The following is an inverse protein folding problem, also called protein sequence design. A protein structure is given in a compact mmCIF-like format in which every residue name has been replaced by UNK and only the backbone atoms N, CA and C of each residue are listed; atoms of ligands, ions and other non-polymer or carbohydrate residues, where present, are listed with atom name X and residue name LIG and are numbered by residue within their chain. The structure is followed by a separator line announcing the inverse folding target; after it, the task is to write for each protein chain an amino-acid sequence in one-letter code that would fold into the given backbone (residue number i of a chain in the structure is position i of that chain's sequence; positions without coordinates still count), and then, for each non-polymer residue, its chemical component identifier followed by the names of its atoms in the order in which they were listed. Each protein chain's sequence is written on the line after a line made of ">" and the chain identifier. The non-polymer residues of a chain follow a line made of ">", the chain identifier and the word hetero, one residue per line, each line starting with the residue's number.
data_IF_057067261942
#
_entry.id   IF_057067261942
#
_cell.length_a   1.000
_cell.length_b   1.000
_cell.length_c   1.000
_cell.angle_alpha   90.00
_cell.angle_beta   90.00
_cell.angle_gamma   90.00
#
_symmetry.space_group_name_H-M   'P 1'
#
loop_
_entity.id
_entity.type
_entity.pdbx_description
1 polymer ?
#
# COMPACT_ATOMS: atom_id res chain seq x y z
N UNK A 1 54.57 -18.27 48.24
CA UNK A 1 54.24 -18.57 46.79
C UNK A 1 53.02 -18.76 46.05
N UNK A 2 52.28 -17.43 45.38
CA UNK A 2 51.12 -18.12 44.24
C UNK A 2 50.94 -19.03 43.16
N UNK A 3 49.97 -19.66 42.67
CA UNK A 3 48.94 -19.89 42.73
C UNK A 3 47.52 -20.81 42.39
N UNK A 4 46.57 -21.56 42.89
CA UNK A 4 45.66 -21.81 41.95
C UNK A 4 45.32 -21.16 40.79
N UNK A 5 45.59 -22.30 39.72
CA UNK A 5 43.85 -21.98 38.57
C UNK A 5 44.49 -22.21 37.38
N UNK A 6 43.73 -23.98 36.93
CA UNK A 6 43.52 -23.34 35.18
C UNK A 6 42.20 -24.74 35.56
N UNK A 7 40.91 -24.23 36.14
CA UNK A 7 39.41 -24.74 36.06
C UNK A 7 38.98 -23.74 35.09
N UNK A 8 38.72 -23.93 34.05
CA UNK A 8 37.52 -24.90 33.03
C UNK A 8 36.28 -24.45 32.28
N UNK A 9 36.17 -25.35 31.20
CA UNK A 9 34.66 -25.45 30.63
C UNK A 9 34.78 -24.35 29.55
N UNK A 10 34.79 -24.73 27.91
CA UNK A 10 34.17 -24.19 27.40
C UNK A 10 32.14 -24.28 26.96
N UNK A 11 31.77 -23.43 28.02
CA UNK A 11 30.30 -23.36 28.18
C UNK A 11 30.06 -22.54 26.48
N UNK A 12 29.59 -23.00 25.40
CA UNK A 12 29.10 -22.54 24.15
C UNK A 12 27.58 -22.11 24.48
N UNK A 13 26.97 -21.14 25.18
CA UNK A 13 26.03 -20.65 24.78
C UNK A 13 25.62 -19.89 24.34
N UNK A 14 24.50 -20.38 23.41
CA UNK A 14 24.15 -19.40 21.65
C UNK A 14 23.50 -18.36 22.94
N UNK A 15 23.85 -17.23 23.08
CA UNK A 15 23.72 -15.97 23.19
C UNK A 15 22.18 -15.86 22.54
N UNK A 16 21.37 -15.39 22.59
CA UNK A 16 20.27 -14.86 22.23
C UNK A 16 20.78 -13.82 22.06
N UNK A 17 21.28 -13.05 20.48
CA UNK A 17 21.63 -11.59 20.94
C UNK A 17 20.32 -10.80 21.30
N UNK A 18 20.47 -10.24 22.22
CA UNK A 18 19.27 -9.17 22.40
C UNK A 18 19.63 -7.84 22.01
N UNK A 19 18.18 -7.35 21.30
CA UNK A 19 18.22 -6.96 19.97
C UNK A 19 18.99 -5.63 20.65
N UNK A 20 20.24 -4.49 19.72
CA UNK A 20 20.90 -3.62 20.24
C UNK A 20 20.15 -2.46 20.68
N UNK A 21 20.30 -1.39 21.59
CA UNK A 21 19.87 -0.42 21.56
C UNK A 21 19.40 0.19 20.26
N UNK A 22 20.39 0.26 18.99
CA UNK A 22 19.99 0.89 18.08
C UNK A 22 19.10 -0.44 17.39
N UNK A 23 19.03 -1.29 17.14
CA UNK A 23 18.20 -1.81 16.33
C UNK A 23 17.06 -1.93 16.78
N UNK A 24 16.43 -1.55 18.46
CA UNK A 24 15.51 -1.09 19.12
C UNK A 24 14.87 0.06 18.37
N UNK A 25 15.59 1.18 18.50
CA UNK A 25 15.28 2.60 18.21
C UNK A 25 15.01 2.70 16.29
N UNK A 26 15.61 1.33 15.35
CA UNK A 26 15.54 1.25 14.20
C UNK A 26 13.79 0.76 14.12
N UNK A 27 13.61 0.32 14.44
CA UNK A 27 12.50 -0.76 14.84
C UNK A 27 11.08 0.34 14.99
N UNK A 28 11.32 1.23 16.01
CA UNK A 28 10.47 1.91 16.64
C UNK A 28 10.34 3.14 15.62
N UNK A 29 11.55 3.42 14.46
CA UNK A 29 11.18 4.42 13.23
C UNK A 29 10.05 3.81 12.68
N UNK A 30 10.81 2.58 12.46
CA UNK A 30 9.53 2.03 11.37
C UNK A 30 8.18 1.97 12.04
N UNK A 31 7.87 1.20 13.06
CA UNK A 31 6.38 1.35 13.64
C UNK A 31 5.76 2.76 13.46
N UNK A 32 6.89 3.80 14.08
CA UNK A 32 5.71 5.14 13.88
C UNK A 32 5.84 5.24 12.69
N UNK A 33 7.05 4.95 11.67
CA UNK A 33 6.29 5.50 9.70
C UNK A 33 4.89 4.32 9.49
N UNK A 34 4.91 3.23 9.58
CA UNK A 34 3.78 2.03 9.72
C UNK A 34 2.57 2.88 9.87
N UNK A 35 2.55 3.52 11.61
CA UNK A 35 1.22 4.35 11.87
C UNK A 35 0.53 5.03 10.65
N UNK A 36 1.78 6.03 10.37
CA UNK A 36 1.39 7.00 9.17
C UNK A 36 0.47 7.01 8.11
N UNK A 37 1.26 5.56 7.77
CA UNK A 37 0.97 5.37 5.96
C UNK A 37 -0.33 4.60 5.82
N UNK A 38 -0.88 3.89 7.31
CA UNK A 38 -1.58 3.27 7.66
C UNK A 38 -3.09 3.85 7.70
N UNK A 39 -4.36 4.00 6.91
CA UNK A 39 -5.11 4.65 7.58
C UNK A 39 -6.34 4.48 8.92
N UNK A 40 -6.05 4.81 9.89
CA UNK A 40 -6.62 4.77 11.13
C UNK A 40 -5.16 3.91 12.13
N UNK A 41 -3.94 4.00 11.02
CA UNK A 41 -2.51 3.40 12.23
C UNK A 41 -1.95 4.22 13.20
N UNK A 42 -2.21 5.48 13.44
CA UNK A 42 -2.14 6.16 14.56
C UNK A 42 -2.84 5.62 16.01
N UNK A 43 -4.30 5.17 15.32
CA UNK A 43 -4.65 4.85 16.89
C UNK A 43 -4.69 3.34 17.52
N UNK A 44 -4.05 2.18 15.87
CA UNK A 44 -4.16 1.33 16.53
C UNK A 44 -3.41 0.43 17.31
N UNK A 45 -4.35 -0.65 18.36
CA UNK A 45 -3.14 -1.43 19.37
C UNK A 45 -1.89 -1.80 18.43
N UNK A 46 -0.80 -2.00 19.10
CA UNK A 46 0.50 -2.63 18.18
C UNK A 46 0.10 -3.90 17.72
N UNK A 47 -0.45 -4.95 18.41
CA UNK A 47 -0.99 -5.94 17.64
C UNK A 47 -1.94 -6.12 16.24
N UNK A 48 -2.44 -4.94 16.44
CA UNK A 48 -3.73 -5.07 15.09
C UNK A 48 -3.06 -4.39 13.93
N UNK A 49 -1.44 -3.61 14.03
CA UNK A 49 -1.58 -2.47 13.28
C UNK A 49 -0.90 -2.89 12.54
N UNK A 50 0.22 -4.41 12.47
CA UNK A 50 0.25 -5.19 10.78
C UNK A 50 -0.91 -6.19 9.98
N UNK A 51 -2.02 -6.46 10.41
CA UNK A 51 -3.14 -6.81 10.26
C UNK A 51 -3.81 -6.20 9.22
N UNK A 52 -4.05 -4.77 10.25
CA UNK A 52 -4.56 -3.45 9.03
C UNK A 52 -3.64 -2.64 7.97
N UNK A 53 -2.68 -3.10 8.13
CA UNK A 53 -1.51 -2.64 7.14
C UNK A 53 -1.90 -3.79 6.13
N UNK A 54 -1.70 -4.78 6.16
CA UNK A 54 -1.85 -6.27 5.42
C UNK A 54 -3.10 -6.22 4.57
N UNK A 55 -4.61 -5.79 5.14
CA UNK A 55 -5.94 -5.38 4.58
C UNK A 55 -5.36 -4.15 3.86
N UNK A 56 -4.85 -2.92 4.43
CA UNK A 56 -4.86 -1.90 3.14
C UNK A 56 -4.49 -2.27 2.11
N UNK A 57 -3.07 -2.81 1.71
CA UNK A 57 -2.52 -3.10 1.15
C UNK A 57 -2.96 -4.09 0.27
N UNK A 58 -4.42 -5.14 0.70
CA UNK A 58 -5.04 -5.60 -0.32
C UNK A 58 -5.77 -4.94 -1.17
N UNK A 59 -6.39 -4.26 -0.52
CA UNK A 59 -7.57 -3.16 -0.86
C UNK A 59 -6.54 -2.13 -1.61
N UNK A 60 -5.76 -1.58 -1.74
CA UNK A 60 -4.63 -0.56 -2.81
C UNK A 60 -4.43 -1.82 -3.93
N UNK A 61 -4.37 -2.90 -3.89
CA UNK A 61 -3.57 -3.74 -5.34
C UNK A 61 -5.15 -3.99 -6.15
N UNK A 62 -6.50 -4.20 -5.32
CA UNK A 62 -7.81 -3.99 -6.17
C UNK A 62 -8.02 -2.85 -6.80
N UNK A 63 -7.71 -1.84 -5.89
CA UNK A 63 -7.91 -0.38 -6.44
C UNK A 63 -7.42 -0.26 -7.44
N UNK A 64 -6.03 -0.42 -7.54
CA UNK A 64 -5.25 -0.85 -8.34
C UNK A 64 -5.20 -1.50 -9.84
N UNK A 65 -5.78 -2.83 -9.90
CA UNK A 65 -6.12 -3.72 -10.61
C UNK A 65 -7.19 -3.32 -11.32
N UNK A 66 -8.36 -2.43 -10.42
CA UNK A 66 -9.76 -1.62 -11.13
C UNK A 66 -9.25 -0.89 -11.84
N UNK A 67 -8.42 0.14 -11.75
CA UNK A 67 -8.38 1.38 -12.49
C UNK A 67 -7.38 1.13 -14.10
N UNK A 68 -6.54 -0.02 -13.41
CA UNK A 68 -6.05 -0.80 -14.89
C UNK A 68 -6.99 -0.93 -15.85
N UNK A 69 -8.17 -2.08 -15.37
CA UNK A 69 -8.87 -2.73 -16.28
C UNK A 69 -10.11 -1.90 -16.82
N UNK A 70 -10.27 -0.36 -16.15
CA UNK A 70 -11.18 0.57 -16.58
C UNK A 70 -10.64 1.59 -17.86
N UNK A 71 -8.90 1.65 -17.33
CA UNK A 71 -8.32 2.49 -18.21
C UNK A 71 -8.17 1.58 -19.47
N UNK A 72 -7.71 0.57 -19.77
CA UNK A 72 -8.02 -0.66 -20.74
C UNK A 72 -9.05 -0.77 -21.64
N UNK A 73 -10.72 -0.23 -20.48
CA UNK A 73 -11.69 -0.31 -21.51
C UNK A 73 -11.78 0.80 -22.43
N UNK A 74 -11.46 2.16 -21.14
CA UNK A 74 -11.67 3.52 -22.03
C UNK A 74 -10.49 3.77 -23.16
N UNK A 75 -9.42 3.06 -22.94
CA UNK A 75 -8.30 2.64 -24.09
C UNK A 75 -8.67 2.12 -25.53
N UNK A 76 -9.47 1.06 -25.40
CA UNK A 76 -9.90 0.21 -26.22
C UNK A 76 -11.36 0.61 -26.92
N UNK A 77 -12.02 1.93 -26.34
CA UNK A 77 -12.51 2.40 -26.70
C UNK A 77 -12.57 3.26 -28.82
N UNK A 78 -12.80 2.74 -29.50
CA UNK A 78 -11.80 3.25 -30.88
C UNK A 78 -12.73 4.63 -30.87
N UNK A 79 -12.28 6.02 -30.38
CA UNK A 79 -12.86 7.25 -30.78
C UNK A 79 -13.25 7.52 -32.08
N UNK A 80 -14.81 6.68 -32.34
CA UNK A 80 -15.51 7.52 -33.09
C UNK A 80 -15.80 8.95 -32.96
N UNK A 81 -14.80 9.36 -33.04
CA UNK A 81 -15.25 11.33 -33.10
C UNK A 81 -15.30 10.84 -34.60
N UNK A 82 -16.49 11.16 -35.04
CA UNK A 82 -16.45 11.82 -36.70
C UNK A 82 -15.72 12.85 -36.54
N UNK A 83 -14.37 12.38 -37.98
CA UNK A 83 -14.04 13.74 -37.94
C UNK A 83 -15.11 14.47 -39.05
N UNK A 84 -15.44 15.81 -38.54
CA UNK A 84 -16.36 16.40 -39.58
C UNK A 84 -15.99 17.25 -40.70
N UNK A 85 -16.01 16.15 -41.96
CA UNK A 85 -15.29 17.32 -43.09
C UNK A 85 -17.23 16.71 -43.78
N UNK A 86 -17.80 17.97 -43.82
CA UNK A 86 -18.70 18.49 -45.45
C UNK A 86 -20.36 18.07 -44.33
N UNK A 87 -20.63 19.15 -44.61
CA UNK A 87 -22.09 19.73 -44.46
C UNK A 87 -23.32 19.35 -45.01
N UNK A 88 -24.69 18.96 -44.37
CA UNK A 88 -25.60 18.94 -45.43
C UNK A 88 -26.61 17.81 -45.10
N UNK A 89 -27.36 17.87 -44.03
CA UNK A 89 -28.90 17.37 -43.99
C UNK A 89 -29.87 17.98 -43.21
N UNK A 90 -31.17 18.56 -43.56
CA UNK A 90 -31.99 19.49 -43.09
C UNK A 90 -32.29 19.10 -41.72
N UNK A 91 -32.95 20.03 -41.25
CA UNK A 91 -34.08 20.20 -40.41
C UNK A 91 -35.33 19.22 -40.82
N UNK A 92 -35.74 18.68 -40.13
CA UNK A 92 -37.43 17.97 -40.10
C UNK A 92 -37.99 17.71 -38.60
N UNK A 93 -37.95 19.09 -37.86
CA UNK A 93 -39.20 19.47 -37.63
C UNK A 93 -39.99 18.30 -36.15
N UNK A 94 -40.20 19.33 -35.09
CA UNK A 94 -41.23 18.22 -34.35
C UNK A 94 -41.54 18.96 -32.77
N UNK A 95 -41.65 20.16 -32.93
CA UNK A 95 -42.30 20.54 -32.54
C UNK A 95 -42.12 21.14 -30.49
N UNK A 96 -40.99 21.58 -29.96
CA UNK A 96 -41.36 22.08 -28.41
C UNK A 96 -42.53 22.79 -28.70
N UNK A 97 -43.72 22.18 -28.38
CA UNK A 97 -45.10 22.95 -27.98
C UNK A 97 -45.28 23.19 -26.37
N UNK A 98 -45.33 23.82 -25.75
CA UNK A 98 -44.94 24.76 -24.67
C UNK A 98 -46.08 23.98 -23.37
N UNK A 99 -45.82 22.88 -22.61
CA UNK A 99 -46.28 23.02 -20.95
C UNK A 99 -45.16 23.33 -20.27
#
# INVERSE_FOLDING_TARGET
>A
METRRRQSSCGGGRRRRLPSSSSRAALRRKVRELRRLVPGGEDAPDGSLLVRAADYIARLRAQVELLKALTAICSAAPSQVPAGDDEAEACVMGTCKDY
#
